data_IF_016740067112
#
_entry.id   IF_016740067112
#
_cell.length_a   1.000
_cell.length_b   1.000
_cell.length_c   1.000
_cell.angle_alpha   90.00
_cell.angle_beta   90.00
_cell.angle_gamma   90.00
#
_symmetry.space_group_name_H-M   'P 1'
#
loop_
_entity.id
_entity.type
_entity.pdbx_description
1 polymer ?
#
# COMPACT_ATOMS: atom_id res chain seq x y z
N UNK A 1 14.96 -4.87 12.45
CA UNK A 1 13.48 -4.75 12.46
C UNK A 1 12.77 -4.30 10.91
N UNK A 2 13.60 -3.27 10.58
CA UNK A 2 12.77 -2.85 9.23
C UNK A 2 12.87 -3.85 8.06
N UNK A 3 13.98 -4.91 8.01
CA UNK A 3 13.52 -5.61 6.76
C UNK A 3 12.78 -6.72 6.72
N UNK A 4 12.48 -7.28 8.21
CA UNK A 4 10.93 -8.46 8.11
C UNK A 4 10.26 -7.36 8.34
N UNK A 5 10.15 -5.70 8.62
CA UNK A 5 8.43 -5.46 8.59
C UNK A 5 8.36 -4.87 7.16
N UNK A 6 9.27 -4.30 6.73
CA UNK A 6 8.99 -4.30 4.85
C UNK A 6 9.07 -5.39 4.84
N UNK A 7 9.33 -6.08 4.46
CA UNK A 7 8.86 -7.68 3.76
C UNK A 7 7.41 -8.25 4.23
N UNK A 8 7.29 -7.93 5.00
CA UNK A 8 5.41 -8.55 5.69
C UNK A 8 4.50 -7.24 4.81
N UNK A 9 5.19 -5.79 5.13
CA UNK A 9 4.14 -4.99 4.54
C UNK A 9 4.20 -5.57 3.24
N UNK A 10 5.13 -5.78 2.30
CA UNK A 10 5.02 -6.17 0.93
C UNK A 10 4.13 -7.60 0.51
N UNK A 11 4.27 -8.51 1.64
CA UNK A 11 3.52 -9.96 1.35
C UNK A 11 2.11 -9.76 2.00
N UNK A 12 1.57 -8.69 2.71
CA UNK A 12 0.50 -8.39 3.19
C UNK A 12 -0.56 -8.04 2.10
N UNK A 13 0.14 -6.91 1.87
CA UNK A 13 -0.45 -5.49 0.71
C UNK A 13 -0.40 -6.08 -0.84
N UNK A 14 -0.62 -7.43 -1.00
CA UNK A 14 -0.42 -8.15 -2.23
C UNK A 14 -1.48 -8.74 -2.30
N UNK A 15 -2.50 -8.62 -3.93
CA UNK A 15 -3.50 -9.05 -4.56
C UNK A 15 -3.46 -10.39 -5.37
N UNK A 16 -3.41 -11.46 -4.60
CA UNK A 16 -3.18 -12.52 -5.55
C UNK A 16 -3.70 -12.80 -7.23
N UNK A 17 -4.81 -12.16 -6.85
CA UNK A 17 -5.90 -12.66 -7.86
C UNK A 17 -5.45 -11.65 -9.41
N UNK A 18 -4.47 -10.65 -8.97
CA UNK A 18 -4.20 -9.63 -10.17
C UNK A 18 -2.63 -10.10 -10.19
N UNK A 19 -1.44 -10.69 -9.06
CA UNK A 19 -0.84 -10.92 -9.27
C UNK A 19 0.40 -9.06 -9.04
N UNK A 20 -0.42 -8.34 -8.23
CA UNK A 20 0.09 -7.23 -8.04
C UNK A 20 0.64 -6.91 -6.71
N UNK A 21 1.11 -5.83 -6.24
CA UNK A 21 0.89 -5.12 -5.08
C UNK A 21 -0.07 -4.08 -4.82
N UNK A 22 -0.36 -3.77 -3.84
CA UNK A 22 -1.50 -2.74 -3.50
C UNK A 22 -0.67 -1.65 -3.43
N UNK A 23 0.79 -1.38 -3.37
CA UNK A 23 1.81 -0.16 -3.57
C UNK A 23 3.03 -0.37 -3.56
N UNK A 24 3.64 0.89 -3.18
CA UNK A 24 5.16 0.46 -2.79
C UNK A 24 5.51 0.25 -1.64
N UNK A 25 4.83 -0.37 -0.53
CA UNK A 25 5.09 -0.92 0.60
C UNK A 25 5.07 0.01 1.60
N UNK A 26 6.27 -0.47 3.11
CA UNK A 26 6.62 0.58 4.30
C UNK A 26 6.73 -0.14 5.41
N UNK A 27 6.01 -0.25 6.40
CA UNK A 27 5.96 -1.36 7.17
C UNK A 27 4.28 -1.80 7.82
N UNK A 28 4.17 -2.66 8.19
CA UNK A 28 3.33 -4.09 8.17
C UNK A 28 4.11 -4.88 9.72
N UNK A 29 3.23 -4.87 10.61
CA UNK A 29 3.48 -5.92 11.81
C UNK A 29 2.10 -5.96 12.23
N UNK A 30 2.10 -7.10 12.89
CA UNK A 30 0.70 -7.76 13.89
C UNK A 30 1.99 -8.25 14.80
N UNK A 31 1.09 -8.86 16.16
CA UNK A 31 1.57 -9.81 17.36
C UNK A 31 2.87 -9.72 17.44
N UNK A 32 2.93 -8.32 17.73
CA UNK A 32 4.42 -7.99 18.33
C UNK A 32 4.48 -7.86 20.20
N UNK A 33 5.06 -9.02 20.78
CA UNK A 33 4.93 -8.96 21.90
C UNK A 33 5.87 -9.60 22.64
N UNK A 34 6.90 -9.62 21.50
CA UNK A 34 8.09 -10.47 21.97
C UNK A 34 9.01 -9.46 22.80
N UNK A 35 8.93 -7.97 22.95
CA UNK A 35 10.25 -7.00 23.40
C UNK A 35 9.73 -6.61 24.92
N UNK A 36 8.76 -7.27 25.19
CA UNK A 36 8.16 -6.12 26.51
C UNK A 36 7.24 -4.85 26.34
N UNK A 37 6.59 -4.44 27.12
CA UNK A 37 5.24 -3.46 26.77
C UNK A 37 5.66 -2.46 26.41
N UNK A 38 6.90 -2.16 27.45
CA UNK A 38 7.23 -0.54 26.91
C UNK A 38 8.47 -0.13 25.72
N UNK A 39 8.93 -1.20 25.57
CA UNK A 39 9.44 -1.35 24.43
C UNK A 39 8.65 -1.34 23.08
N UNK A 40 7.84 -2.07 23.06
CA UNK A 40 6.68 -2.57 21.78
C UNK A 40 5.88 -1.33 21.64
N UNK A 41 5.39 -0.57 23.19
CA UNK A 41 4.67 0.88 23.06
C UNK A 41 5.94 1.73 22.38
N UNK A 42 6.63 2.23 23.05
CA UNK A 42 7.80 2.84 22.23
C UNK A 42 7.99 2.80 20.65
N UNK A 43 7.91 1.53 20.34
CA UNK A 43 8.46 1.30 18.76
C UNK A 43 6.83 1.62 18.21
N UNK A 44 5.41 1.43 18.67
CA UNK A 44 4.33 2.00 18.27
C UNK A 44 4.06 3.09 18.30
N UNK A 45 4.80 3.82 18.85
CA UNK A 45 4.73 5.42 18.82
C UNK A 45 5.43 6.23 17.86
N UNK A 46 6.55 5.61 17.43
CA UNK A 46 7.82 5.66 16.89
C UNK A 46 7.49 5.62 15.09
N UNK A 47 6.64 4.35 15.15
CA UNK A 47 6.00 4.57 13.87
C UNK A 47 4.71 5.35 13.32
N UNK A 48 3.82 5.85 14.31
CA UNK A 48 2.97 6.13 14.33
C UNK A 48 3.14 8.12 14.17
N UNK A 49 4.42 8.38 14.73
CA UNK A 49 5.65 9.71 14.59
C UNK A 49 5.92 9.69 13.07
N UNK A 50 6.53 9.29 12.89
CA UNK A 50 6.96 8.74 11.51
C UNK A 50 6.14 8.76 10.28
N UNK A 51 4.96 8.76 10.66
CA UNK A 51 3.68 8.25 9.32
C UNK A 51 3.68 9.67 8.60
N UNK A 52 3.68 10.71 9.69
CA UNK A 52 3.11 12.19 9.33
C UNK A 52 4.70 13.03 8.64
N UNK A 53 5.56 12.72 9.42
CA UNK A 53 6.81 12.88 8.83
C UNK A 53 6.95 12.32 7.48
N UNK A 54 7.23 11.27 6.96
CA UNK A 54 7.25 10.75 6.06
C UNK A 54 6.21 11.23 4.81
N UNK A 55 4.73 10.82 5.21
CA UNK A 55 4.20 11.52 3.95
C UNK A 55 3.72 12.99 3.69
N UNK A 56 3.92 13.75 4.68
CA UNK A 56 3.05 15.37 4.44
C UNK A 56 4.22 15.72 3.54
N UNK A 57 5.26 15.85 3.89
CA UNK A 57 6.48 16.02 2.09
C UNK A 57 6.26 15.73 0.89
N UNK A 58 5.35 14.53 0.57
CA UNK A 58 5.15 13.40 -0.76
C UNK A 58 3.83 14.91 -0.80
N UNK A 59 2.63 14.71 -0.11
CA UNK A 59 1.48 15.61 -0.22
C UNK A 59 2.11 17.12 -0.29
N UNK A 60 2.56 18.11 0.39
CA UNK A 60 3.01 19.36 0.06
C UNK A 60 3.48 19.46 -1.02
N UNK A 61 4.53 18.64 -1.61
CA UNK A 61 5.49 18.56 -2.70
C UNK A 61 4.26 18.40 -4.47
N UNK A 62 3.41 17.18 -3.84
CA UNK A 62 2.53 16.51 -5.50
C UNK A 62 1.19 17.63 -5.65
N UNK A 63 0.86 17.99 -4.34
CA UNK A 63 -0.74 18.96 -4.33
C UNK A 63 -1.33 19.75 -5.16
N UNK A 64 -0.16 20.40 -5.50
CA UNK A 64 -0.26 21.46 -7.07
C UNK A 64 0.33 20.85 -8.14
N UNK A 65 0.57 19.34 -8.33
CA UNK A 65 1.19 19.28 -9.72
C UNK A 65 -0.20 18.82 -10.25
N UNK A 66 -0.60 19.86 -11.34
CA UNK A 66 -1.28 19.86 -12.69
C UNK A 66 -1.17 18.24 -12.72
N UNK A 67 -3.08 17.78 -13.59
CA UNK A 67 -3.10 17.11 -14.03
C UNK A 67 -3.79 16.82 -15.14
N UNK A 68 -4.17 15.60 -16.21
CA UNK A 68 -4.62 15.68 -16.94
C UNK A 68 -6.12 14.81 -17.11
N UNK A 69 -7.10 14.77 -17.81
CA UNK A 69 -8.27 14.22 -17.66
C UNK A 69 -7.77 12.43 -17.75
N UNK A 70 -6.94 11.71 -18.38
CA UNK A 70 -6.29 10.78 -18.96
C UNK A 70 -6.08 10.38 -17.42
N UNK A 71 -5.00 11.33 -16.73
CA UNK A 71 -4.35 10.45 -15.40
C UNK A 71 -5.25 10.71 -14.17
N UNK A 72 -6.70 11.15 -14.68
CA UNK A 72 -7.77 11.03 -13.52
C UNK A 72 -8.70 9.90 -13.61
N UNK A 73 -7.97 9.51 -15.25
CA UNK A 73 -9.35 8.12 -15.53
C UNK A 73 -7.85 7.07 -14.96
N UNK A 74 -6.94 7.32 -15.12
CA UNK A 74 -6.22 6.02 -14.78
C UNK A 74 -6.23 6.30 -13.21
N UNK A 75 -6.19 7.26 -12.35
CA UNK A 75 -6.29 7.14 -11.06
C UNK A 75 -7.54 6.84 -10.84
N UNK A 76 -8.64 7.01 -11.05
CA UNK A 76 -9.81 5.94 -10.91
C UNK A 76 -9.95 4.65 -11.03
N UNK A 77 -9.69 4.13 -11.98
CA UNK A 77 -9.05 3.02 -12.37
C UNK A 77 -7.77 2.03 -11.30
N UNK A 78 -6.79 2.74 -11.06
CA UNK A 78 -5.91 2.44 -10.10
C UNK A 78 -6.70 2.05 -8.26
N UNK A 79 -7.71 2.94 -8.06
CA UNK A 79 -8.50 3.09 -7.32
C UNK A 79 -9.79 1.66 -7.19
N UNK A 80 -9.86 1.16 -8.23
CA UNK A 80 -10.15 0.10 -8.20
C UNK A 80 -9.85 -1.41 -7.93
N UNK A 81 -8.47 -1.60 -7.53
CA UNK A 81 -7.30 -2.06 -7.17
C UNK A 81 -7.59 -2.19 -5.59
N UNK A 82 -7.48 -1.04 -5.42
CA UNK A 82 -7.36 -0.60 -4.14
C UNK A 82 -9.12 -0.88 -3.55
N UNK A 83 -10.24 -0.68 -3.79
CA UNK A 83 -11.02 -1.57 -3.59
C UNK A 83 -10.99 -2.77 -3.40
N UNK A 84 -10.72 -3.60 -4.34
CA UNK A 84 -10.79 -4.97 -4.79
C UNK A 84 -9.52 -5.72 -3.25
N UNK A 85 -8.88 -5.04 -3.00
CA UNK A 85 -7.74 -5.19 -1.78
C UNK A 85 -8.51 -5.22 -0.51
N UNK A 86 -9.28 -4.23 -0.90
CA UNK A 86 -10.10 -3.88 0.77
C UNK A 86 -11.31 -4.64 1.27
N UNK A 87 -11.81 -5.33 0.22
CA UNK A 87 -13.13 -5.80 0.24
C UNK A 87 -12.95 -7.60 -0.06
N UNK A 88 -12.06 -7.67 -0.21
CA UNK A 88 -11.29 -9.31 -1.09
C UNK A 88 -10.79 -9.96 0.00
N UNK A 89 -9.27 -9.23 0.40
CA UNK A 89 -8.23 -9.42 0.82
C UNK A 89 -8.15 -9.03 2.35
N UNK A 90 -8.51 -7.73 2.86
CA UNK A 90 -7.90 -7.11 4.22
C UNK A 90 -8.98 -7.67 5.29
N UNK A 91 -7.82 -8.32 6.08
CA UNK A 91 -8.53 -9.11 7.10
C UNK A 91 -9.33 -8.46 8.25
N UNK A 92 -8.89 -6.79 8.35
CA UNK A 92 -9.53 -5.77 9.36
C UNK A 92 -10.83 -5.80 8.46
N UNK A 93 -11.58 -4.91 7.56
CA UNK A 93 -12.22 -4.90 6.61
C UNK A 93 -13.79 -6.40 6.30
N UNK A 94 -13.04 -7.47 6.61
CA UNK A 94 -13.89 -8.47 6.14
C UNK A 94 -14.49 -9.03 7.29
N UNK A 95 -13.88 -8.56 8.75
CA UNK A 95 -13.78 -9.09 10.10
C UNK A 95 -14.57 -8.28 10.45
N UNK A 96 -14.63 -7.28 10.59
CA UNK A 96 -15.67 -5.75 10.86
C UNK A 96 -16.67 -6.12 10.39
N UNK A 97 -16.98 -6.06 8.97
CA UNK A 97 -18.09 -6.71 8.45
C UNK A 97 -18.98 -7.55 8.45
N UNK A 98 -18.57 -8.84 9.03
CA UNK A 98 -19.06 -10.26 9.48
C UNK A 98 -19.59 -10.29 10.82
N UNK A 99 -18.80 -9.26 11.78
CA UNK A 99 -18.90 -9.19 13.05
C UNK A 99 -20.00 -7.64 13.47
N UNK A 100 -20.54 -7.76 12.42
CA UNK A 100 -21.32 -6.39 12.58
C UNK A 100 -20.81 -5.26 13.33
N UNK A 101 -19.65 -4.70 12.99
CA UNK A 101 -18.75 -3.78 13.11
C UNK A 101 -19.59 -2.24 12.55
N UNK A 102 -19.10 -1.36 12.86
CA UNK A 102 -19.41 0.29 12.66
C UNK A 102 -18.93 0.56 11.21
N UNK A 103 -20.10 0.12 10.30
CA UNK A 103 -19.65 -0.42 8.49
C UNK A 103 -19.44 1.67 8.54
N UNK A 104 -19.79 2.63 8.23
CA UNK A 104 -19.01 3.46 7.88
C UNK A 104 -17.68 4.35 8.45
N UNK A 105 -17.26 3.67 9.93
CA UNK A 105 -15.96 3.41 9.94
C UNK A 105 -15.31 2.33 9.13
N UNK A 106 -15.58 1.62 8.99
CA UNK A 106 -14.52 0.14 8.20
C UNK A 106 -14.60 0.87 6.95
N UNK A 107 -15.66 1.20 6.36
CA UNK A 107 -15.88 1.52 4.61
C UNK A 107 -15.56 2.96 4.04
N UNK A 108 -14.73 4.12 5.36
CA UNK A 108 -14.12 5.03 5.09
C UNK A 108 -12.90 4.86 4.57
N UNK A 109 -12.18 3.95 4.54
CA UNK A 109 -11.10 3.53 3.74
C UNK A 109 -11.47 3.78 2.04
N UNK A 110 -12.44 3.07 1.66
CA UNK A 110 -13.20 3.04 -0.07
C UNK A 110 -12.67 5.02 -0.74
N UNK A 111 -12.37 4.53 -1.69
CA UNK A 111 -12.22 6.00 -2.41
C UNK A 111 -13.49 6.62 -2.63
N UNK A 112 -14.22 7.80 -2.72
CA UNK A 112 -15.03 8.11 -2.92
C UNK A 112 -15.74 8.61 -4.45
N UNK A 113 -14.71 7.90 -5.37
CA UNK A 113 -15.15 7.60 -6.86
C UNK A 113 -13.53 6.32 -7.26
N UNK A 114 -14.43 5.44 -8.08
CA UNK A 114 -13.74 4.67 -8.81
C UNK A 114 -14.33 3.88 -10.16
N UNK A 115 -12.98 3.55 -11.07
CA UNK A 115 -13.83 3.07 -12.00
C UNK A 115 -13.26 1.81 -12.53
N UNK A 116 -13.73 0.94 -12.96
CA UNK A 116 -13.50 -0.50 -13.75
C UNK A 116 -13.73 -0.81 -15.46
N UNK A 117 -12.87 -1.13 -15.86
CA UNK A 117 -12.88 -1.61 -17.32
C UNK A 117 -12.39 -3.07 -17.36
N UNK A 118 -13.12 -3.34 -18.40
CA UNK A 118 -12.01 -4.75 -19.26
C UNK A 118 -11.05 -4.25 -19.69
N UNK A 119 -10.25 -5.43 -19.74
CA UNK A 119 -8.48 -5.64 -20.44
C UNK A 119 -7.93 -4.62 -20.54
N UNK A 120 -8.28 -3.26 -19.63
CA UNK A 120 -7.10 -2.19 -19.85
C UNK A 120 -5.71 -2.65 -19.53
N UNK A 121 -5.01 -2.38 -20.16
CA UNK A 121 -3.41 -2.62 -20.19
C UNK A 121 -2.86 -1.03 -20.75
N UNK A 122 -1.61 -0.23 -20.01
CA UNK A 122 -1.56 0.97 -19.95
C UNK A 122 -0.71 0.84 -21.44
N UNK A 123 -0.49 2.14 -22.03
CA UNK A 123 0.56 1.75 -23.42
C UNK A 123 2.12 1.65 -22.73
N UNK A 124 2.86 1.17 -23.85
CA UNK A 124 4.86 0.68 -23.06
C UNK A 124 5.16 1.73 -23.48
N UNK A 125 6.27 2.42 -22.26
CA UNK A 125 6.83 3.77 -22.30
C UNK A 125 5.61 4.71 -21.87
N UNK A 126 4.86 4.80 -20.99
CA UNK A 126 3.82 5.52 -20.54
C UNK A 126 3.86 5.67 -18.95
N UNK A 127 4.03 6.38 -18.12
CA UNK A 127 4.42 6.82 -17.10
C UNK A 127 3.29 6.01 -16.10
N UNK A 128 1.92 5.25 -16.61
CA UNK A 128 0.66 4.06 -15.78
C UNK A 128 1.79 2.99 -16.22
N UNK A 129 2.61 2.83 -17.62
CA UNK A 129 3.57 1.34 -17.28
C UNK A 129 4.19 1.27 -16.27
N UNK A 130 5.34 2.29 -16.26
CA UNK A 130 6.28 2.24 -15.25
C UNK A 130 5.57 2.07 -14.30
N UNK A 131 4.56 2.68 -13.74
CA UNK A 131 3.90 2.16 -12.23
C UNK A 131 4.07 0.80 -12.14
N UNK A 132 3.69 0.24 -12.96
CA UNK A 132 3.48 -1.53 -13.14
C UNK A 132 4.53 -2.31 -12.92
N UNK A 133 5.42 -1.77 -13.75
CA UNK A 133 6.70 -2.12 -14.01
C UNK A 133 7.89 -2.08 -12.80
N UNK A 134 8.01 -1.03 -12.49
CA UNK A 134 9.21 -0.47 -11.77
C UNK A 134 8.61 -0.17 -10.39
N UNK A 135 7.35 -0.18 -9.95
CA UNK A 135 7.08 0.19 -8.44
C UNK A 135 6.57 -0.55 -7.48
N UNK A 136 5.21 -1.32 -8.53
CA UNK A 136 4.19 -2.26 -8.33
C UNK A 136 5.26 -3.89 -7.98
N UNK A 137 5.96 -3.55 -7.89
CA UNK A 137 7.01 -5.26 -7.50
C UNK A 137 7.58 -4.72 -5.95
N UNK A 138 7.63 -6.13 -5.72
CA UNK A 138 8.85 -6.19 -4.54
C UNK A 138 10.37 -5.51 -5.48
N UNK A 139 10.65 -4.85 -4.09
CA UNK A 139 11.78 -3.98 -4.41
C UNK A 139 12.57 -3.36 -3.23
N UNK A 140 14.37 -3.83 -3.46
CA UNK A 140 14.76 -3.21 -2.34
C UNK A 140 14.81 -1.32 -2.37
N UNK A 141 14.24 -0.67 -1.84
CA UNK A 141 14.14 1.14 -1.82
C UNK A 141 15.53 1.47 -1.16
N UNK A 142 15.94 0.41 -0.40
CA UNK A 142 17.09 1.26 0.03
C UNK A 142 18.96 0.42 0.03
N UNK A 143 18.68 -0.67 -0.89
CA UNK A 143 19.60 -0.81 -1.34
C UNK A 143 20.61 -2.06 -0.50
N UNK A 144 19.57 -2.57 0.91
CA UNK A 144 20.34 -3.28 2.21
C UNK A 144 20.50 -4.93 1.64
N UNK A 145 20.14 -5.09 0.61
CA UNK A 145 19.97 -6.85 0.21
C UNK A 145 21.75 -6.49 -0.60
N UNK A 146 22.47 -5.98 0.02
CA UNK A 146 24.16 -6.02 -0.89
C UNK A 146 24.13 -7.75 -1.10
N UNK A 147 23.84 -8.24 -1.98
CA UNK A 147 24.39 -9.26 -2.47
C UNK A 147 25.16 -10.41 -1.43
N UNK A 148 24.55 -11.34 -0.97
CA UNK A 148 24.76 -12.88 -1.07
C UNK A 148 24.03 -13.82 -2.11
N UNK A 149 24.99 -13.25 -3.17
CA UNK A 149 25.25 -14.16 -4.52
C UNK A 149 26.18 -15.21 -3.96
N UNK A 150 25.56 -15.92 -3.15
CA UNK A 150 26.19 -17.58 -3.11
C UNK A 150 26.18 -18.23 -4.54
N UNK A 151 27.60 -18.53 -5.08
CA UNK A 151 27.93 -19.61 -5.70
C UNK A 151 26.93 -20.47 -6.38
#
# INVERSE_FOLDING_TARGET
VYPRLKKWCDDYFYLPHRQEPRGVGGLFYDDLNDWGFERTFSFMRSVGDGFLKAYAPILERRMNTLWTEAQRQWQLYRRGRYVEFNLVHDRGTLFGLQTNGRTEAILMSLPPLVRWEYGLTPDEGTPEAALMTDFLRPRDWLGLDTGATAT
#
